data_IF_139592670077
#
_entry.id   IF_139592670077
#
_cell.length_a   1.000
_cell.length_b   1.000
_cell.length_c   1.000
_cell.angle_alpha   90.00
_cell.angle_beta   90.00
_cell.angle_gamma   90.00
#
_symmetry.space_group_name_H-M   'P 1'
#
loop_
_entity.id
_entity.type
_entity.pdbx_description
1 polymer ?
#
# COMPACT_ATOMS: atom_id res chain seq x y z
N UNK A 1 19.49 28.55 -11.63
CA UNK A 1 18.46 27.52 -11.50
C UNK A 1 18.19 26.78 -10.35
N UNK A 2 18.90 26.95 -9.58
CA UNK A 2 19.88 25.91 -8.42
C UNK A 2 18.37 26.57 -6.92
N UNK A 3 17.98 27.36 -6.92
CA UNK A 3 16.72 27.28 -5.86
C UNK A 3 15.81 27.09 -6.28
N UNK A 4 15.38 27.03 -7.31
CA UNK A 4 14.18 26.95 -8.27
C UNK A 4 13.91 25.50 -7.57
N UNK A 5 15.62 24.56 -8.72
CA UNK A 5 15.17 23.26 -8.13
C UNK A 5 15.06 22.90 -6.67
N UNK A 6 15.62 23.40 -5.95
CA UNK A 6 15.52 22.93 -4.27
C UNK A 6 14.41 23.41 -3.80
N UNK A 7 13.79 24.13 -4.48
CA UNK A 7 11.75 24.59 -4.17
C UNK A 7 11.51 23.47 -4.32
N UNK A 8 11.19 23.38 -5.57
CA UNK A 8 10.59 22.30 -6.19
C UNK A 8 10.33 20.67 -5.55
N UNK A 9 11.81 20.37 -5.37
CA UNK A 9 12.11 19.02 -4.40
C UNK A 9 11.86 18.95 -2.88
N UNK A 10 11.42 20.32 -2.38
CA UNK A 10 11.43 20.23 -1.00
C UNK A 10 9.94 19.87 -0.68
N UNK A 11 9.50 19.26 1.20
CA UNK A 11 8.88 18.34 1.45
C UNK A 11 7.45 19.27 1.19
N UNK A 12 7.45 20.63 1.99
CA UNK A 12 6.42 21.00 1.70
C UNK A 12 5.52 21.27 -0.05
N UNK A 13 6.53 21.26 -0.57
CA UNK A 13 6.40 21.77 -2.20
C UNK A 13 5.54 20.21 -2.65
N UNK A 14 6.44 19.35 -2.42
CA UNK A 14 5.56 18.13 -2.85
C UNK A 14 4.45 17.79 -2.09
N UNK A 15 4.35 17.96 -0.60
CA UNK A 15 2.97 18.11 -0.13
C UNK A 15 1.95 19.28 -0.79
N UNK A 16 2.12 20.07 -1.58
CA UNK A 16 0.84 20.96 -1.86
C UNK A 16 0.68 20.67 -2.90
N UNK A 17 1.49 20.26 -4.08
CA UNK A 17 1.87 19.49 -5.10
C UNK A 17 0.54 18.39 -5.16
N UNK A 18 0.83 17.40 -3.78
CA UNK A 18 -0.38 16.54 -4.30
C UNK A 18 -0.96 16.95 -4.09
N UNK A 19 -1.81 17.62 -2.74
CA UNK A 19 -3.24 18.33 -2.55
C UNK A 19 -3.54 18.65 -3.25
N UNK A 20 -2.92 19.36 -4.30
CA UNK A 20 -3.68 20.70 -5.20
C UNK A 20 -4.14 19.31 -6.37
N UNK A 21 -3.52 17.92 -6.88
CA UNK A 21 -3.85 17.69 -7.70
C UNK A 21 -4.99 16.42 -7.54
N UNK A 22 -4.80 15.84 -6.20
CA UNK A 22 -6.31 15.25 -6.00
C UNK A 22 -7.40 16.03 -5.51
N UNK A 23 -7.49 17.39 -5.18
CA UNK A 23 -8.67 18.48 -4.96
C UNK A 23 -8.83 18.13 -6.67
N UNK A 24 -8.30 18.51 -7.11
CA UNK A 24 -8.18 18.78 -8.89
C UNK A 24 -8.90 17.35 -9.78
N UNK A 25 -7.95 16.25 -9.07
CA UNK A 25 -8.93 14.88 -9.99
C UNK A 25 -10.36 14.37 -9.25
N UNK A 26 -10.76 14.85 -8.22
CA UNK A 26 -11.81 15.06 -7.19
C UNK A 26 -12.84 15.73 -7.87
N UNK A 27 -12.34 17.38 -8.12
CA UNK A 27 -13.13 17.93 -9.36
C UNK A 27 -13.84 17.47 -10.31
N UNK A 28 -12.42 16.71 -10.80
CA UNK A 28 -13.05 16.31 -12.72
C UNK A 28 -13.42 14.97 -12.52
N UNK A 29 -13.84 14.41 -11.36
CA UNK A 29 -14.56 12.99 -11.31
C UNK A 29 -13.59 11.78 -11.86
N UNK A 30 -12.25 12.14 -11.86
CA UNK A 30 -11.16 11.52 -12.79
C UNK A 30 -11.01 10.44 -11.12
N UNK A 31 -10.81 11.17 -10.21
CA UNK A 31 -10.19 10.01 -9.05
C UNK A 31 -11.44 8.95 -8.63
N UNK A 32 -10.29 7.74 -8.61
CA UNK A 32 -11.51 6.38 -8.40
C UNK A 32 -10.91 6.51 -6.69
N UNK A 33 -12.67 6.14 -6.16
CA UNK A 33 -12.59 5.94 -4.93
C UNK A 33 -12.36 4.65 -4.75
N UNK A 34 -12.50 3.80 -5.86
CA UNK A 34 -12.06 2.48 -5.47
C UNK A 34 -10.89 1.84 -5.64
N UNK A 35 -10.09 2.91 -6.84
CA UNK A 35 -8.44 2.23 -6.31
C UNK A 35 -8.19 2.01 -5.07
N UNK A 36 -7.74 0.77 -4.98
CA UNK A 36 -7.32 0.33 -3.64
C UNK A 36 -6.04 0.65 -3.22
N UNK A 37 -5.73 1.45 -1.99
CA UNK A 37 -3.99 1.72 -1.70
C UNK A 37 -3.60 0.10 -1.50
N UNK A 38 -3.85 -0.89 -1.49
CA UNK A 38 -3.02 -2.57 -1.48
C UNK A 38 -3.70 -3.10 -2.80
N UNK A 39 -2.58 -2.88 -4.01
CA UNK A 39 -3.11 -3.87 -5.03
C UNK A 39 -2.03 -5.13 -5.29
N UNK A 40 -2.42 -6.39 -4.57
CA UNK A 40 -1.61 -7.49 -4.59
C UNK A 40 -1.75 -8.20 -6.31
N UNK A 41 -0.50 -7.34 -6.60
CA UNK A 41 -0.14 -7.43 -8.13
C UNK A 41 0.90 -9.20 -8.19
N UNK A 42 0.40 -9.94 -9.59
CA UNK A 42 1.45 -11.14 -9.52
C UNK A 42 2.60 -10.85 -9.23
N UNK A 43 3.30 -9.55 -9.41
CA UNK A 43 4.86 -9.68 -9.22
C UNK A 43 4.91 -9.73 -7.04
N UNK A 44 3.80 -9.41 -6.59
CA UNK A 44 4.15 -9.28 -5.33
C UNK A 44 3.53 -10.97 -5.07
N UNK A 45 3.10 -11.61 -5.47
CA UNK A 45 2.57 -13.18 -5.21
C UNK A 45 3.52 -14.15 -5.65
N UNK A 46 4.48 -13.48 -6.97
CA UNK A 46 5.86 -14.69 -7.30
C UNK A 46 7.11 -13.75 -6.25
N UNK A 47 6.93 -13.00 -5.81
CA UNK A 47 8.33 -12.87 -4.42
C UNK A 47 8.64 -13.69 -4.13
N UNK A 48 10.52 -13.89 -4.49
CA UNK A 48 10.74 -15.73 -3.65
C UNK A 48 10.79 -16.57 -4.68
N UNK A 49 9.61 -17.01 -5.87
CA UNK A 49 9.67 -17.87 -7.18
C UNK A 49 10.60 -17.76 -7.66
N UNK A 50 11.56 -18.93 -7.95
CA UNK A 50 12.68 -19.15 -8.96
C UNK A 50 12.63 -18.53 -10.14
N UNK A 51 13.40 -17.22 -10.39
CA UNK A 51 13.54 -16.19 -11.66
C UNK A 51 12.37 -15.00 -11.48
N UNK A 52 12.42 -14.62 -10.46
CA UNK A 52 11.73 -13.27 -10.05
C UNK A 52 13.20 -12.35 -10.14
N UNK A 53 13.31 -11.10 -10.57
CA UNK A 53 14.04 -10.22 -10.46
C UNK A 53 14.32 -9.59 -8.97
N UNK A 54 15.36 -10.14 -8.16
CA UNK A 54 15.74 -9.67 -6.86
C UNK A 54 15.65 -7.99 -7.09
N UNK A 55 15.24 -7.21 -7.12
CA UNK A 55 15.53 -5.68 -7.32
C UNK A 55 14.53 -4.95 -5.88
N UNK A 56 15.45 -5.51 -5.02
CA UNK A 56 14.87 -4.81 -3.55
C UNK A 56 14.09 -5.75 -2.18
N UNK A 57 15.24 -6.56 -2.19
CA UNK A 57 14.89 -7.22 -0.60
C UNK A 57 15.87 -8.23 -0.39
N UNK A 58 17.22 -8.20 0.25
CA UNK A 58 18.06 -9.67 0.37
C UNK A 58 17.45 -9.31 2.42
N UNK A 59 16.19 -9.50 2.93
CA UNK A 59 15.90 -9.47 4.11
C UNK A 59 14.78 -10.35 4.17
N UNK A 60 14.36 -11.76 3.52
CA UNK A 60 13.27 -12.64 3.89
C UNK A 60 13.77 -13.34 5.21
N UNK A 61 14.21 -12.60 6.12
CA UNK A 61 14.19 -13.43 7.50
C UNK A 61 12.68 -13.92 7.48
N UNK A 62 12.44 -15.08 7.73
CA UNK A 62 11.77 -16.05 8.39
C UNK A 62 10.73 -15.45 8.99
N UNK A 63 9.79 -15.11 8.17
CA UNK A 63 8.22 -14.61 8.30
C UNK A 63 7.47 -15.45 7.80
N UNK A 64 6.63 -16.11 7.77
CA UNK A 64 5.51 -17.00 7.41
C UNK A 64 4.59 -15.91 6.29
N UNK A 65 5.18 -15.59 4.99
CA UNK A 65 4.29 -14.85 4.01
C UNK A 65 2.94 -14.85 4.09
N UNK A 66 2.05 -13.99 4.82
CA UNK A 66 0.50 -14.16 5.13
C UNK A 66 0.04 -13.31 3.95
N UNK A 67 -0.62 -12.97 2.86
CA UNK A 67 -1.38 -12.21 2.55
C UNK A 67 -2.58 -11.37 3.38
N UNK A 68 -2.81 -9.96 3.71
CA UNK A 68 -3.35 -9.31 4.27
C UNK A 68 -4.68 -9.73 4.04
N UNK A 69 -5.67 -9.98 5.27
CA UNK A 69 -6.97 -9.94 4.69
C UNK A 69 -7.15 -9.40 4.26
N UNK A 70 -8.74 -10.04 3.28
CA UNK A 70 -9.32 -9.23 2.07
C UNK A 70 -10.40 -7.84 2.64
N UNK A 71 -10.08 -6.70 2.35
CA UNK A 71 -11.01 -5.50 2.53
C UNK A 71 -12.76 -5.71 2.70
N UNK A 72 -12.74 -5.78 3.60
CA UNK A 72 -14.03 -5.79 4.23
C UNK A 72 -15.03 -4.42 3.31
N UNK A 73 -16.31 -4.87 2.18
CA UNK A 73 -16.67 -3.93 1.49
C UNK A 73 -17.66 -2.74 2.52
N UNK A 74 -17.93 -1.68 1.62
CA UNK A 74 -18.46 -0.66 3.25
C UNK A 74 -19.75 -0.98 2.01
N UNK A 75 -20.86 -0.60 3.48
CA UNK A 75 -22.23 -0.91 3.43
C UNK A 75 -22.67 -2.55 3.70
N UNK A 76 -22.04 -3.69 3.77
CA UNK A 76 -22.05 -5.23 4.00
C UNK A 76 -22.00 -4.89 5.84
N UNK A 77 -22.41 -5.71 6.26
CA UNK A 77 -21.88 -6.55 7.49
C UNK A 77 -20.46 -7.09 7.68
N UNK A 78 -20.30 -6.81 8.57
CA UNK A 78 -18.57 -7.66 9.19
C UNK A 78 -19.32 -8.92 8.97
N UNK A 79 -18.12 -9.56 8.24
CA UNK A 79 -17.94 -11.46 8.31
C UNK A 79 -18.23 -11.80 9.81
N UNK A 80 -19.07 -13.30 9.82
CA UNK A 80 -19.25 -13.73 11.36
C UNK A 80 -17.48 -13.80 11.98
N UNK A 81 -17.74 -13.60 12.86
CA UNK A 81 -16.49 -14.06 13.92
C UNK A 81 -15.90 -15.30 13.47
N UNK A 82 -14.67 -15.47 13.02
CA UNK A 82 -14.12 -16.89 13.42
C UNK A 82 -14.17 -17.85 14.55
N UNK A 83 -14.19 -18.90 13.92
CA UNK A 83 -14.04 -20.15 15.14
C UNK A 83 -13.01 -20.30 15.75
N UNK A 84 -11.56 -19.51 15.03
CA UNK A 84 -10.19 -19.75 15.55
C UNK A 84 -9.93 -18.10 15.76
N UNK A 85 -9.19 -17.89 16.82
CA UNK A 85 -8.59 -16.87 17.51
C UNK A 85 -7.27 -16.65 16.48
N UNK A 86 -7.61 -15.88 15.49
CA UNK A 86 -6.26 -15.39 14.39
C UNK A 86 -6.19 -13.97 14.99
N UNK A 87 -6.86 -13.42 15.56
CA UNK A 87 -6.78 -11.76 15.20
C UNK A 87 -5.70 -11.10 15.68
N UNK A 88 -4.57 -11.71 16.55
CA UNK A 88 -3.45 -11.13 16.72
C UNK A 88 -2.27 -11.48 15.33
N UNK A 89 -2.34 -12.49 14.24
CA UNK A 89 -1.73 -12.80 13.12
C UNK A 89 -2.64 -11.94 11.78
N UNK A 90 -3.46 -11.52 12.11
CA UNK A 90 -4.43 -10.70 11.10
C UNK A 90 -3.77 -9.04 11.28
N UNK A 91 -3.47 -8.78 12.45
CA UNK A 91 -3.30 -7.15 12.44
C UNK A 91 -1.64 -7.50 11.95
N UNK A 92 -0.79 -8.70 12.57
CA UNK A 92 0.45 -8.39 12.01
C UNK A 92 0.45 -8.27 10.34
N UNK A 93 -0.44 -8.86 9.81
CA UNK A 93 -0.12 -9.33 8.32
C UNK A 93 -0.93 -7.85 7.82
N UNK A 94 -1.45 -6.98 8.13
CA UNK A 94 -1.88 -5.94 7.72
C UNK A 94 -0.68 -4.54 7.81
N UNK A 95 -0.34 -4.65 9.03
CA UNK A 95 1.26 -3.99 9.10
C UNK A 95 2.01 -3.70 8.97
N UNK A 96 3.01 -5.20 8.31
CA UNK A 96 3.94 -5.32 8.22
C UNK A 96 3.42 -5.45 6.12
N UNK A 97 2.08 -5.34 5.61
CA UNK A 97 1.88 -4.79 4.43
C UNK A 97 1.32 -3.17 3.98
N UNK A 98 1.63 -2.76 5.01
CA UNK A 98 1.25 -1.10 5.07
C UNK A 98 2.77 -0.79 5.21
N UNK A 99 3.81 -0.64 5.88
CA UNK A 99 4.83 -0.38 6.18
C UNK A 99 5.30 -0.59 4.69
N UNK A 100 5.29 -1.98 3.77
CA UNK A 100 6.42 -2.34 3.00
C UNK A 100 6.27 -1.00 2.00
N UNK A 101 4.73 -0.99 1.90
CA UNK A 101 4.08 -0.03 0.64
C UNK A 101 4.80 1.64 0.84
N UNK A 102 5.03 2.21 2.36
CA UNK A 102 5.51 3.33 2.57
C UNK A 102 7.18 3.68 2.23
N UNK A 103 7.97 2.71 2.27
CA UNK A 103 9.02 2.84 1.74
C UNK A 103 9.76 2.86 0.46
N UNK A 104 9.18 3.26 -0.35
CA UNK A 104 8.61 3.37 -1.92
C UNK A 104 8.80 4.66 -1.98
#
# INVERSE_FOLDING_TARGET
MSVRKSHLMGKNHIRYYCNYYEMKAKETGIWDPLDSMYEINLSYLNKGAPGASNEGNTSSSKGDFSLPPPPSLTNYPNPPPSAFRNTEEYQQSVTEHTQNQETY
#
